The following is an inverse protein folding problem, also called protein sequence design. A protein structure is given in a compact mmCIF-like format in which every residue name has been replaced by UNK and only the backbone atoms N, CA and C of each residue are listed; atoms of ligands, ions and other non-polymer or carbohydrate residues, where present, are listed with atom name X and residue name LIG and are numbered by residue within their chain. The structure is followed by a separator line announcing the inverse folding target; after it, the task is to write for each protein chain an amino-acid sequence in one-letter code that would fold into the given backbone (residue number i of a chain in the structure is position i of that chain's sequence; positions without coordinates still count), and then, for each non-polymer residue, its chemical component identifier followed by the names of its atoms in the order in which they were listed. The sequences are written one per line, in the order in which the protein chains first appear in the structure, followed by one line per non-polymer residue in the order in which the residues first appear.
data_IF_121646040761
#
_entry.id   IF_121646040761
#
_cell.length_a   1.000
_cell.length_b   1.000
_cell.length_c   1.000
_cell.angle_alpha   90.00
_cell.angle_beta   90.00
_cell.angle_gamma   90.00
#
_symmetry.space_group_name_H-M   'P 1'
#
loop_
_entity.id
_entity.type
_entity.pdbx_description
1 polymer ?
#
# COMPACT_ATOMS: atom_id res chain seq x y z
N UNK A 1 -47.96 -29.97 12.77
CA UNK A 1 -46.75 -29.24 11.73
C UNK A 1 -46.12 -28.48 13.03
N UNK A 2 -44.69 -28.88 13.01
CA UNK A 2 -44.08 -28.38 14.66
C UNK A 2 -43.11 -27.02 13.71
N UNK A 3 -43.42 -26.06 14.12
CA UNK A 3 -43.02 -24.62 14.72
C UNK A 3 -41.38 -25.03 14.77
N UNK A 4 -40.44 -25.37 14.06
CA UNK A 4 -39.13 -24.70 14.88
C UNK A 4 -39.05 -23.59 14.60
N UNK A 5 -39.26 -23.31 15.78
CA UNK A 5 -38.22 -21.64 16.70
C UNK A 5 -37.17 -21.68 15.78
N UNK A 6 -36.77 -21.07 14.87
CA UNK A 6 -35.60 -21.04 14.75
C UNK A 6 -34.60 -20.01 15.81
N UNK A 7 -34.01 -20.92 16.44
CA UNK A 7 -33.55 -20.07 17.39
C UNK A 7 -32.42 -18.47 16.68
N UNK A 8 -32.83 -17.76 17.06
CA UNK A 8 -32.13 -15.94 17.06
C UNK A 8 -30.75 -16.95 16.79
N UNK A 9 -30.18 -16.90 16.25
CA UNK A 9 -28.51 -17.38 16.20
C UNK A 9 -28.30 -16.36 15.99
N UNK A 10 -27.84 -15.58 16.68
CA UNK A 10 -27.04 -14.00 16.69
C UNK A 10 -26.04 -13.88 15.43
N UNK A 11 -26.51 -13.82 13.96
CA UNK A 11 -25.22 -14.18 13.20
C UNK A 11 -24.55 -12.54 12.98
N UNK A 12 -23.45 -13.21 12.90
CA UNK A 12 -22.24 -11.88 12.88
C UNK A 12 -23.11 -11.14 10.92
N UNK A 13 -23.51 -11.66 10.42
CA UNK A 13 -23.99 -11.73 8.80
C UNK A 13 -25.18 -10.43 8.98
N UNK A 14 -26.01 -10.54 10.33
CA UNK A 14 -26.94 -9.21 10.50
C UNK A 14 -26.68 -8.09 10.76
N UNK A 15 -24.95 -8.13 11.43
CA UNK A 15 -24.62 -6.60 11.89
C UNK A 15 -23.59 -6.37 10.77
N UNK A 16 -23.47 -6.76 9.42
CA UNK A 16 -22.88 -6.52 8.47
C UNK A 16 -23.60 -4.73 7.90
N UNK A 17 -22.63 -3.79 8.00
CA UNK A 17 -23.48 -2.93 7.88
C UNK A 17 -22.37 -1.97 6.37
N UNK A 18 -22.80 -2.49 5.10
CA UNK A 18 -22.23 -2.27 4.38
C UNK A 18 -21.68 -1.09 3.61
N UNK A 19 -22.83 -0.46 4.26
CA UNK A 19 -22.34 1.78 3.74
C UNK A 19 -21.26 1.82 4.65
N UNK A 20 -20.94 1.37 5.87
CA UNK A 20 -20.04 1.57 7.01
C UNK A 20 -18.52 0.69 6.01
N UNK A 21 -18.38 -0.72 5.52
CA UNK A 21 -17.61 -0.87 5.29
C UNK A 21 -17.24 -0.33 4.07
N UNK A 22 -18.56 0.28 2.83
CA UNK A 22 -17.62 0.85 1.93
C UNK A 22 -16.79 1.99 1.96
N UNK A 23 -17.03 2.86 3.03
CA UNK A 23 -16.54 4.25 4.08
C UNK A 23 -15.25 3.77 4.44
N UNK A 24 -15.38 2.18 4.96
CA UNK A 24 -13.70 2.16 5.40
C UNK A 24 -12.99 1.91 4.16
N UNK A 25 -13.11 0.67 3.29
CA UNK A 25 -12.59 0.95 1.67
C UNK A 25 -11.98 2.72 1.46
N UNK A 26 -13.33 3.21 1.39
CA UNK A 26 -12.79 4.42 0.74
C UNK A 26 -11.40 5.50 1.77
N UNK A 27 -12.05 5.32 2.68
CA UNK A 27 -10.37 5.65 3.67
C UNK A 27 -9.35 5.01 3.36
N UNK A 28 -9.49 3.93 3.79
CA UNK A 28 -8.25 3.10 3.74
C UNK A 28 -7.47 3.28 1.93
N UNK A 29 -8.19 3.23 0.80
CA UNK A 29 -7.48 3.92 -0.32
C UNK A 29 -7.20 4.69 -0.21
N UNK A 30 -7.73 6.08 0.41
CA UNK A 30 -7.17 7.80 0.84
C UNK A 30 -5.69 7.63 1.73
N UNK A 31 -5.74 7.08 1.88
CA UNK A 31 -4.70 6.77 3.53
C UNK A 31 -3.70 6.12 3.31
N UNK A 32 -3.58 4.77 2.84
CA UNK A 32 -2.84 3.98 3.01
C UNK A 32 -1.67 4.18 2.27
N UNK A 33 -0.31 4.17 2.76
CA UNK A 33 0.82 4.54 2.47
C UNK A 33 1.53 3.88 1.27
N UNK A 34 1.24 2.62 1.72
CA UNK A 34 1.47 1.30 0.28
C UNK A 34 0.50 1.57 -1.42
N UNK A 35 -0.53 2.03 -1.15
CA UNK A 35 -1.56 2.53 -2.25
C UNK A 35 -0.71 4.29 -3.35
N UNK A 36 -0.20 5.06 -2.25
CA UNK A 36 0.54 5.86 -3.04
C UNK A 36 1.56 6.01 -3.14
N UNK A 37 2.00 4.85 -2.72
CA UNK A 37 3.13 4.31 -3.58
C UNK A 37 2.86 3.78 -4.92
N UNK A 38 2.19 3.06 -5.02
CA UNK A 38 1.35 2.37 -6.61
C UNK A 38 0.99 3.35 -7.54
N UNK A 39 0.55 3.93 -7.05
CA UNK A 39 -0.13 5.51 -7.52
C UNK A 39 1.10 6.39 -8.07
N UNK A 40 1.90 6.31 -7.34
CA UNK A 40 3.46 7.01 -7.72
C UNK A 40 4.07 6.29 -8.66
N UNK A 41 3.95 4.78 -8.36
CA UNK A 41 4.75 4.15 -9.91
C UNK A 41 3.74 4.06 -11.16
N UNK A 42 2.84 4.17 -11.10
CA UNK A 42 1.82 4.78 -12.56
C UNK A 42 2.07 5.90 -12.68
N UNK A 43 2.54 6.59 -12.04
CA UNK A 43 2.61 8.39 -12.87
C UNK A 43 3.84 8.19 -13.05
N UNK A 44 5.14 7.72 -12.44
CA UNK A 44 6.11 7.46 -13.01
C UNK A 44 6.39 6.58 -14.08
N UNK A 45 6.00 5.96 -14.45
CA UNK A 45 5.39 4.75 -15.84
C UNK A 45 5.20 5.66 -16.84
N UNK A 46 3.70 6.42 -16.56
CA UNK A 46 3.02 7.57 -17.38
C UNK A 46 4.52 8.51 -17.91
N UNK A 47 5.13 9.02 -17.16
CA UNK A 47 6.02 10.11 -17.60
C UNK A 47 7.47 9.21 -18.03
N UNK A 48 7.91 8.23 -17.98
CA UNK A 48 8.80 7.45 -18.71
C UNK A 48 7.71 7.45 -20.34
N UNK A 49 6.55 7.13 -19.98
CA UNK A 49 5.99 6.69 -21.83
C UNK A 49 6.26 8.27 -22.28
N UNK A 50 5.71 9.62 -21.69
CA UNK A 50 5.72 10.71 -22.07
C UNK A 50 7.13 10.75 -22.76
N UNK A 51 8.40 10.77 -21.70
CA UNK A 51 9.56 10.95 -22.10
C UNK A 51 9.64 10.40 -23.85
N UNK A 52 9.80 8.38 -23.70
CA UNK A 52 9.96 8.07 -24.94
C UNK A 52 9.00 8.74 -25.75
N UNK A 53 8.32 8.97 -25.80
CA UNK A 53 7.41 9.51 -27.12
C UNK A 53 8.39 11.03 -27.46
N UNK A 54 8.19 12.23 -26.74
CA UNK A 54 8.70 13.22 -26.63
C UNK A 54 10.56 12.90 -26.99
N UNK A 55 11.26 11.86 -26.87
CA UNK A 55 12.57 11.23 -27.27
C UNK A 55 12.03 11.40 -29.19
N UNK A 56 11.33 10.99 -29.55
CA UNK A 56 11.12 11.26 -31.02
C UNK A 56 11.08 12.95 -31.69
N UNK A 57 11.38 13.94 -31.06
CA UNK A 57 11.41 14.96 -30.95
C UNK A 57 12.93 15.29 -30.92
N UNK A 58 13.66 14.52 -30.63
CA UNK A 58 15.40 14.45 -29.77
C UNK A 58 16.21 14.48 -31.14
N UNK A 59 15.43 14.42 -32.16
CA UNK A 59 16.28 14.50 -33.97
C UNK A 59 16.68 16.09 -34.00
N UNK A 60 15.82 16.98 -33.73
CA UNK A 60 15.90 18.35 -33.25
C UNK A 60 16.57 19.05 -32.21
N UNK A 61 18.29 19.06 -32.56
CA UNK A 61 19.03 19.40 -31.10
C UNK A 61 19.25 21.75 -31.31
N UNK A 62 18.73 21.93 -30.43
CA UNK A 62 19.11 23.82 -30.61
C UNK A 62 20.07 23.52 -29.55
N UNK A 63 21.48 24.10 -29.59
CA UNK A 63 22.27 24.67 -28.68
C UNK A 63 22.74 26.55 -29.31
N UNK A 64 23.57 26.75 -28.33
CA UNK A 64 23.68 28.25 -28.02
C UNK A 64 25.48 27.95 -27.67
N UNK A 65 26.12 27.96 -28.13
CA UNK A 65 27.74 28.03 -28.01
C UNK A 65 28.20 29.31 -27.75
N UNK A 66 29.21 29.42 -26.32
CA UNK A 66 29.15 30.75 -26.32
C UNK A 66 30.88 30.67 -25.49
N UNK A 67 31.96 31.37 -26.23
CA UNK A 67 33.37 30.80 -25.82
C UNK A 67 33.80 32.18 -25.86
N UNK A 68 34.30 32.37 -24.60
CA UNK A 68 35.06 33.81 -24.08
C UNK A 68 36.59 33.80 -24.40
N UNK A 69 36.90 33.44 -25.41
CA UNK A 69 38.52 33.93 -26.07
C UNK A 69 38.41 34.17 -27.50
N UNK A 70 39.10 35.41 -27.47
CA UNK A 70 39.40 35.64 -28.67
C UNK A 70 40.69 34.95 -29.01
N UNK A 71 40.60 34.06 -30.14
CA UNK A 71 41.35 33.69 -30.85
C UNK A 71 41.25 33.43 -32.17
N UNK A 72 41.00 34.10 -33.16
CA UNK A 72 41.09 33.71 -34.41
C UNK A 72 42.60 33.05 -34.87
N UNK A 73 41.85 31.65 -34.49
CA UNK A 73 43.05 30.72 -34.84
C UNK A 73 42.87 30.30 -36.57
N UNK A 74 43.86 30.61 -37.47
CA UNK A 74 44.10 30.35 -38.49
C UNK A 74 43.81 29.12 -38.72
N UNK A 75 43.39 28.80 -39.97
CA UNK A 75 43.80 27.43 -41.02
C UNK A 75 44.53 26.40 -40.66
N UNK A 76 45.08 25.27 -40.84
CA UNK A 76 45.80 24.23 -41.46
C UNK A 76 44.93 23.16 -42.13
N UNK A 77 45.25 23.35 -43.41
CA UNK A 77 44.47 22.12 -44.31
C UNK A 77 45.57 20.87 -44.38
N UNK A 78 45.10 19.65 -44.71
CA UNK A 78 45.33 18.71 -44.58
C UNK A 78 46.21 18.30 -46.26
N UNK A 79 47.59 18.42 -45.58
CA UNK A 79 48.44 18.16 -47.04
C UNK A 79 49.29 19.34 -47.34
N UNK A 80 50.52 18.94 -46.94
CA UNK A 80 52.06 20.04 -47.24
C UNK A 80 52.79 19.39 -46.43
N UNK A 81 54.27 18.95 -46.95
CA UNK A 81 54.90 18.80 -46.47
C UNK A 81 56.01 19.24 -46.25
N UNK A 82 56.44 20.18 -45.15
CA UNK A 82 57.86 20.54 -44.68
C UNK A 82 58.24 20.79 -43.43
N UNK A 83 59.62 20.27 -42.59
CA UNK A 83 60.68 20.14 -42.35
C UNK A 83 60.96 20.01 -40.68
N UNK A 84 61.92 19.83 -40.12
CA UNK A 84 61.98 19.55 -38.84
C UNK A 84 61.69 20.59 -37.77
N UNK A 85 60.39 20.86 -37.00
CA UNK A 85 60.86 21.65 -36.16
C UNK A 85 59.38 22.12 -35.78
N UNK A 86 58.92 21.42 -34.57
CA UNK A 86 57.82 22.41 -33.96
C UNK A 86 56.62 22.44 -34.87
N UNK A 87 55.43 21.71 -34.08
CA UNK A 87 53.93 21.95 -34.06
C UNK A 87 52.85 20.38 -33.23
N UNK A 88 52.86 20.55 -32.65
CA UNK A 88 51.58 19.26 -31.92
C UNK A 88 50.24 18.99 -32.94
N UNK A 89 50.09 18.22 -33.05
CA UNK A 89 48.73 17.58 -33.56
C UNK A 89 47.84 18.73 -32.74
N UNK A 90 47.15 19.72 -32.98
CA UNK A 90 45.72 20.25 -32.41
C UNK A 90 44.90 19.97 -33.44
N UNK A 91 43.99 18.46 -32.96
CA UNK A 91 42.66 19.01 -33.40
C UNK A 91 42.09 19.99 -33.32
N UNK A 92 41.72 20.52 -34.51
CA UNK A 92 41.17 21.82 -34.75
C UNK A 92 39.46 21.70 -34.50
N UNK A 93 39.10 21.58 -33.21
CA UNK A 93 37.89 22.14 -33.14
C UNK A 93 37.25 23.34 -33.35
N UNK A 94 36.36 23.12 -34.29
CA UNK A 94 35.97 24.47 -34.98
C UNK A 94 34.87 24.62 -34.19
N UNK A 95 35.39 26.18 -33.21
CA UNK A 95 34.43 26.99 -32.57
C UNK A 95 33.96 27.83 -33.10
N UNK A 96 32.50 27.74 -33.52
CA UNK A 96 31.56 28.36 -34.70
C UNK A 96 30.94 29.23 -33.14
N UNK A 97 31.19 30.76 -32.58
CA UNK A 97 30.42 32.08 -32.00
C UNK A 97 28.96 32.03 -32.73
N UNK A 98 27.90 30.76 -32.18
CA UNK A 98 26.66 31.56 -32.44
C UNK A 98 25.70 30.53 -32.26
N UNK A 99 24.26 31.14 -32.53
CA UNK A 99 23.30 30.19 -32.35
C UNK A 99 23.36 29.24 -33.51
N UNK A 100 23.49 27.69 -32.89
CA UNK A 100 23.83 26.44 -33.90
C UNK A 100 22.24 25.82 -33.82
N UNK A 101 21.61 25.23 -34.44
CA UNK A 101 20.24 24.64 -35.19
C UNK A 101 21.20 23.23 -35.89
N UNK A 102 20.70 22.28 -35.29
CA UNK A 102 21.06 21.08 -35.64
C UNK A 102 20.17 20.01 -35.81
N UNK A 103 20.24 18.83 -37.01
CA UNK A 103 19.28 18.03 -36.83
C UNK A 103 20.15 16.83 -36.74
N UNK A 104 20.25 16.17 -35.79
CA UNK A 104 20.96 15.24 -35.76
C UNK A 104 20.31 13.80 -36.06
N UNK A 105 20.51 13.52 -36.75
CA UNK A 105 19.60 11.52 -37.27
C UNK A 105 20.74 10.99 -37.43
N UNK A 106 20.44 9.86 -36.00
CA UNK A 106 20.91 8.84 -35.63
C UNK A 106 19.90 8.06 -36.12
N UNK A 107 20.38 7.20 -37.09
CA UNK A 107 19.68 6.20 -37.93
C UNK A 107 19.40 4.74 -36.68
N UNK A 108 20.00 4.42 -35.89
CA UNK A 108 19.99 3.25 -34.99
C UNK A 108 19.24 3.34 -34.03
N UNK A 109 18.74 5.35 -33.19
CA UNK A 109 17.55 5.17 -32.60
C UNK A 109 16.81 5.78 -33.23
N UNK A 110 16.83 6.12 -34.51
CA UNK A 110 15.39 5.99 -35.24
C UNK A 110 14.85 4.35 -35.78
N UNK A 111 15.53 3.52 -35.58
CA UNK A 111 14.64 2.25 -35.87
C UNK A 111 14.16 1.97 -34.62
N UNK A 112 14.80 1.95 -33.25
CA UNK A 112 14.83 1.51 -32.12
C UNK A 112 13.75 1.64 -31.42
N UNK A 113 13.41 3.51 -31.59
CA UNK A 113 12.35 4.50 -30.65
C UNK A 113 10.99 3.48 -30.96
N UNK A 114 10.31 3.29 -31.69
CA UNK A 114 9.52 2.45 -31.41
C UNK A 114 8.76 1.59 -31.12
N UNK A 115 10.46 0.49 -30.88
CA UNK A 115 10.09 -0.37 -29.86
C UNK A 115 10.11 -0.08 -28.47
N UNK A 116 11.03 0.82 -28.53
CA UNK A 116 10.90 1.72 -26.73
C UNK A 116 9.69 1.96 -26.54
N UNK A 117 8.99 2.97 -27.20
CA UNK A 117 7.48 3.60 -26.97
C UNK A 117 6.38 2.60 -26.37
N UNK A 118 6.96 1.17 -27.39
CA UNK A 118 6.10 -0.28 -26.92
C UNK A 118 5.94 -0.62 -25.77
N UNK A 119 7.28 -0.54 -25.51
CA UNK A 119 7.79 -1.22 -24.46
C UNK A 119 6.94 -1.05 -23.40
N UNK A 120 7.43 1.01 -22.69
CA UNK A 120 7.45 1.74 -21.94
C UNK A 120 5.37 1.79 -21.95
N UNK A 121 4.89 1.79 -23.32
CA UNK A 121 3.29 1.36 -23.09
C UNK A 121 3.19 0.34 -22.06
N UNK A 122 3.79 -0.66 -22.27
CA UNK A 122 3.41 -1.65 -21.64
C UNK A 122 3.99 -1.97 -20.46
N UNK A 123 4.89 -1.33 -19.76
CA UNK A 123 5.58 -0.87 -18.69
C UNK A 123 4.37 0.17 -18.00
N UNK A 124 3.64 0.75 -18.91
CA UNK A 124 2.50 1.88 -17.67
C UNK A 124 1.19 0.74 -17.67
N UNK A 125 0.94 0.28 -18.96
CA UNK A 125 0.11 -0.85 -18.37
C UNK A 125 0.01 -1.82 -16.96
N UNK A 126 0.90 -2.53 -17.29
CA UNK A 126 1.75 -3.29 -16.41
C UNK A 126 1.57 -2.11 -14.49
N UNK A 127 2.01 -1.01 -14.58
CA UNK A 127 2.21 -0.35 -13.69
C UNK A 127 0.65 -0.49 -13.12
N UNK A 128 -0.70 0.18 -14.10
CA UNK A 128 -1.73 0.21 -14.02
C UNK A 128 -2.59 -1.17 -13.29
N UNK A 129 -2.18 -2.32 -14.00
CA UNK A 129 -2.71 -3.74 -13.39
C UNK A 129 -2.39 -3.76 -12.10
N UNK A 130 -0.85 -3.76 -11.42
CA UNK A 130 -0.56 -3.87 -10.48
C UNK A 130 -1.19 -3.12 -9.71
N UNK A 131 -1.56 -1.68 -10.02
CA UNK A 131 -1.88 -0.75 -8.71
C UNK A 131 -3.73 -1.30 -8.57
N UNK A 132 -4.27 -1.75 -9.34
CA UNK A 132 -5.78 -2.00 -9.65
C UNK A 132 -5.44 -3.48 -8.69
N UNK A 133 -4.62 -4.41 -8.75
CA UNK A 133 -4.42 -6.08 -8.22
C UNK A 133 -4.34 -5.72 -6.79
N UNK A 134 -3.46 -4.44 -6.62
CA UNK A 134 -3.66 -3.97 -5.28
C UNK A 134 -4.71 -3.21 -4.63
N UNK A 135 -5.39 -2.97 -5.23
CA UNK A 135 -6.50 -2.25 -5.02
C UNK A 135 -7.42 -3.01 -4.37
N UNK A 136 -8.06 -4.09 -5.29
CA UNK A 136 -8.88 -5.18 -4.93
C UNK A 136 -7.83 -6.21 -3.54
N UNK A 137 -6.37 -6.11 -3.17
CA UNK A 137 -6.28 -6.53 -2.23
C UNK A 137 -6.26 -6.04 -1.09
N UNK A 138 -6.14 -4.98 -1.45
CA UNK A 138 -6.71 -3.85 -0.23
C UNK A 138 -7.96 -4.12 0.40
N UNK A 139 -9.09 -3.92 -0.67
CA UNK A 139 -10.07 -3.85 -0.64
C UNK A 139 -10.67 -5.51 1.20
N UNK A 140 -10.45 -6.86 0.08
CA UNK A 140 -10.10 -7.67 0.42
C UNK A 140 -9.51 -7.90 1.82
N UNK A 141 -8.19 -7.10 2.55
CA UNK A 141 -7.87 -6.80 3.76
C UNK A 141 -8.55 -6.19 4.59
N UNK A 142 -9.53 -5.08 3.99
CA UNK A 142 -10.26 -4.38 5.15
C UNK A 142 -11.86 -5.28 5.38
N UNK A 143 -12.21 -6.05 4.59
CA UNK A 143 -13.35 -6.87 5.00
C UNK A 143 -12.61 -7.71 5.60
N UNK A 144 -11.66 -8.41 5.92
CA UNK A 144 -11.45 -9.67 6.41
C UNK A 144 -11.22 -8.72 7.92
N UNK A 145 -10.44 -7.25 7.70
CA UNK A 145 -10.28 -7.23 9.44
C UNK A 145 -11.24 -6.49 9.75
N UNK A 146 -12.34 -6.14 9.27
CA UNK A 146 -13.74 -5.56 9.78
C UNK A 146 -14.44 -6.64 10.32
N UNK A 147 -14.69 -8.17 9.64
CA UNK A 147 -15.34 -9.32 9.76
C UNK A 147 -14.52 -9.45 11.26
N UNK A 148 -13.32 -9.80 11.26
CA UNK A 148 -12.75 -9.90 12.90
C UNK A 148 -12.96 -8.99 14.04
N UNK A 149 -12.89 -8.00 13.89
CA UNK A 149 -13.63 -7.27 14.66
C UNK A 149 -15.12 -7.70 15.01
N UNK A 150 -16.05 -8.00 14.15
CA UNK A 150 -17.64 -7.49 14.69
C UNK A 150 -17.40 -9.22 15.08
N UNK A 151 -16.11 -9.95 14.97
CA UNK A 151 -16.60 -11.85 15.80
C UNK A 151 -15.51 -11.20 16.93
N UNK A 152 -15.01 -10.61 16.82
CA UNK A 152 -14.31 -9.93 18.48
C UNK A 152 -15.27 -9.44 19.18
N UNK A 153 -16.11 -8.54 18.73
CA UNK A 153 -17.05 -8.09 19.64
C UNK A 153 -17.88 -8.46 20.12
N UNK A 154 -18.34 -9.37 19.28
CA UNK A 154 -19.56 -10.36 19.76
C UNK A 154 -18.65 -11.82 20.75
N UNK A 155 -17.85 -12.11 20.29
CA UNK A 155 -16.80 -12.74 21.40
C UNK A 155 -16.61 -12.32 22.92
N UNK A 156 -16.40 -10.71 22.78
CA UNK A 156 -16.04 -10.10 23.87
C UNK A 156 -17.31 -10.11 25.18
N UNK A 157 -18.64 -9.95 23.83
CA UNK A 157 -19.66 -9.37 24.77
C UNK A 157 -20.78 -11.08 25.33
N UNK A 158 -20.17 -11.80 24.40
CA UNK A 158 -20.79 -13.37 25.02
C UNK A 158 -19.62 -14.24 26.35
N UNK A 159 -18.74 -13.64 26.33
CA UNK A 159 -17.44 -14.25 27.53
C UNK A 159 -18.07 -13.42 28.81
N UNK A 160 -18.13 -12.28 28.60
CA UNK A 160 -18.60 -11.13 29.56
C UNK A 160 -19.77 -11.73 30.64
N UNK A 161 -20.76 -12.02 29.17
CA UNK A 161 -21.76 -12.70 29.51
C UNK A 161 -22.19 -13.64 30.68
N UNK A 162 -21.28 -14.60 30.25
CA UNK A 162 -20.70 -15.91 30.94
C UNK A 162 -20.15 -15.87 32.30
N UNK A 163 -18.98 -14.79 32.35
CA UNK A 163 -18.32 -14.66 33.32
C UNK A 163 -19.29 -13.93 34.66
N UNK A 164 -20.15 -12.75 34.08
CA UNK A 164 -21.43 -12.48 35.06
C UNK A 164 -21.88 -13.92 35.52
N UNK A 165 -22.31 -14.67 34.85
CA UNK A 165 -23.24 -15.80 35.30
C UNK A 165 -22.41 -16.67 36.43
N UNK A 166 -21.38 -16.83 35.47
CA UNK A 166 -20.55 -17.85 36.89
C UNK A 166 -20.22 -17.39 38.23
N UNK A 167 -19.92 -15.78 37.75
CA UNK A 167 -19.90 -15.37 39.35
C UNK A 167 -21.02 -15.19 40.04
N UNK A 168 -22.42 -15.41 39.41
CA UNK A 168 -23.59 -15.44 40.37
C UNK A 168 -23.46 -17.18 40.63
N UNK A 169 -22.97 -18.04 39.86
CA UNK A 169 -23.12 -19.73 40.29
C UNK A 169 -22.54 -19.65 41.25
N UNK A 170 -21.12 -19.09 41.44
CA UNK A 170 -19.91 -19.62 42.71
C UNK A 170 -20.56 -18.52 44.11
N UNK A 171 -21.24 -17.44 43.84
CA UNK A 171 -21.74 -17.01 45.18
C UNK A 171 -23.25 -18.08 45.76
N UNK A 172 -23.83 -18.61 44.89
CA UNK A 172 -24.86 -19.13 45.35
C UNK A 172 -24.22 -20.69 45.43
N UNK A 173 -22.99 -21.31 45.22
CA UNK A 173 -22.39 -22.66 45.90
C UNK A 173 -22.05 -22.23 46.85
N UNK A 174 -21.36 -20.56 47.26
CA UNK A 174 -20.50 -20.21 48.07
C UNK A 174 -21.57 -20.28 49.60
N UNK A 175 -22.63 -19.85 49.52
CA UNK A 175 -23.80 -19.59 50.54
C UNK A 175 -24.55 -21.22 50.62
N UNK A 176 -24.38 -21.96 49.54
CA UNK A 176 -25.20 -23.08 49.81
C UNK A 176 -23.97 -24.62 50.57
N UNK A 177 -22.72 -24.17 50.49
CA UNK A 177 -21.27 -24.60 51.07
C UNK A 177 -21.15 -24.05 52.65
N UNK A 178 -21.36 -23.09 52.85
CA UNK A 178 -21.66 -22.19 54.02
C UNK A 178 -22.53 -23.08 55.12
N UNK A 179 -23.29 -23.51 54.37
CA UNK A 179 -25.13 -24.13 54.84
C UNK A 179 -24.62 -25.83 54.90
N UNK A 180 -23.65 -25.81 54.58
CA UNK A 180 -23.16 -27.50 54.34
C UNK A 180 -24.21 -28.03 53.50
N UNK A 181 -24.88 -27.48 52.62
CA UNK A 181 -25.87 -28.18 51.29
C UNK A 181 -24.69 -28.77 50.54
N UNK A 182 -23.94 -28.34 49.80
CA UNK A 182 -22.90 -29.23 49.04
C UNK A 182 -21.63 -29.96 49.35
N UNK A 183 -21.07 -30.49 48.94
CA UNK A 183 -19.41 -30.87 49.18
C UNK A 183 -18.46 -29.57 48.93
N UNK A 184 -17.25 -29.55 49.47
CA UNK A 184 -16.13 -28.65 48.99
C UNK A 184 -15.63 -28.80 47.63
N UNK A 185 -16.04 -29.94 47.42
CA UNK A 185 -15.68 -30.52 46.01
C UNK A 185 -15.94 -29.76 44.43
N UNK A 186 -17.64 -30.04 44.87
CA UNK A 186 -18.13 -28.84 43.94
C UNK A 186 -18.13 -27.56 44.09
N UNK A 187 -18.09 -27.29 45.33
CA UNK A 187 -17.43 -25.54 45.38
C UNK A 187 -16.14 -25.07 44.82
N UNK A 188 -15.37 -26.29 44.89
CA UNK A 188 -14.10 -26.07 44.11
C UNK A 188 -14.11 -25.98 42.59
N UNK A 189 -14.65 -27.05 42.13
CA UNK A 189 -14.96 -27.02 41.04
C UNK A 189 -15.53 -25.42 40.23
N UNK A 190 -16.51 -25.60 41.27
CA UNK A 190 -17.42 -24.13 40.95
C UNK A 190 -16.79 -23.01 40.35
N UNK A 191 -15.66 -22.93 41.75
CA UNK A 191 -14.34 -21.67 41.62
C UNK A 191 -13.72 -22.19 40.39
N UNK A 192 -13.57 -23.06 40.14
CA UNK A 192 -12.62 -23.46 38.73
C UNK A 192 -13.22 -22.79 37.62
N UNK A 193 -14.33 -22.97 37.42
CA UNK A 193 -15.21 -22.77 36.18
C UNK A 193 -15.42 -21.13 35.85
N UNK A 194 -15.43 -20.54 37.13
CA UNK A 194 -15.71 -19.21 36.90
C UNK A 194 -14.57 -17.93 36.87
N UNK A 195 -13.08 -19.03 37.43
CA UNK A 195 -11.94 -18.41 37.43
C UNK A 195 -11.41 -18.89 35.67
N UNK A 196 -11.66 -19.84 35.26
CA UNK A 196 -11.69 -19.98 33.60
C UNK A 196 -12.47 -19.06 33.02
N UNK A 197 -13.89 -18.98 33.19
CA UNK A 197 -14.77 -18.08 32.28
C UNK A 197 -14.00 -16.27 32.34
N UNK A 198 -13.39 -16.10 33.84
CA UNK A 198 -13.16 -14.59 33.67
C UNK A 198 -11.55 -14.42 32.89
N UNK A 199 -10.85 -15.86 33.31
CA UNK A 199 -9.78 -15.67 32.18
C UNK A 199 -9.92 -15.74 30.63
N UNK A 200 -11.48 -16.14 30.02
CA UNK A 200 -11.54 -15.84 28.79
C UNK A 200 -11.74 -14.95 28.49
N UNK A 201 -12.89 -14.42 29.39
CA UNK A 201 -13.44 -13.00 28.97
C UNK A 201 -12.00 -11.88 29.01
N UNK A 202 -11.24 -11.69 29.82
CA UNK A 202 -10.02 -11.13 29.86
C UNK A 202 -9.07 -11.10 28.44
N UNK A 203 -8.99 -12.47 28.07
CA UNK A 203 -8.38 -12.99 26.43
C UNK A 203 -9.49 -12.36 25.43
N UNK A 204 -10.45 -12.45 25.71
CA UNK A 204 -11.34 -11.82 24.50
C UNK A 204 -11.53 -10.50 24.39
N UNK A 205 -11.00 -9.66 25.57
CA UNK A 205 -10.97 -8.16 25.34
C UNK A 205 -9.62 -8.02 24.91
N UNK A 206 -8.85 -7.93 24.86
CA UNK A 206 -7.18 -8.26 24.19
C UNK A 206 -7.26 -8.52 23.09
N UNK A 207 -8.50 -9.83 22.47
CA UNK A 207 -8.39 -10.11 21.47
C UNK A 207 -9.44 -8.99 20.73
N UNK A 208 -10.11 -8.39 21.20
CA UNK A 208 -11.23 -7.25 20.64
C UNK A 208 -10.22 -6.20 20.48
N UNK A 209 -9.61 -5.71 21.41
CA UNK A 209 -8.70 -4.62 21.47
C UNK A 209 -7.68 -4.84 20.26
N UNK A 210 -6.82 -5.92 19.95
CA UNK A 210 -5.83 -6.00 18.74
C UNK A 210 -6.82 -6.26 17.44
N UNK A 211 -8.35 -6.65 17.39
CA UNK A 211 -9.34 -6.67 16.27
C UNK A 211 -9.32 -5.21 15.68
N UNK A 212 -9.72 -4.19 16.93
CA UNK A 212 -9.67 -2.88 16.58
C UNK A 212 -8.57 -2.03 15.76
N UNK A 213 -7.92 -2.45 16.92
CA UNK A 213 -6.10 -1.75 16.00
C UNK A 213 -6.07 -2.06 14.72
N UNK A 214 -6.11 -3.22 14.52
CA UNK A 214 -5.72 -3.67 13.33
C UNK A 214 -6.32 -3.36 12.05
N UNK A 215 -7.93 -3.08 12.65
CA UNK A 215 -8.61 -2.54 11.29
C UNK A 215 -8.39 -0.83 11.32
N UNK A 216 -8.24 -0.42 12.30
CA UNK A 216 -7.68 1.31 12.55
C UNK A 216 -6.32 1.34 11.38
N UNK A 217 -5.28 0.55 11.59
CA UNK A 217 -4.36 0.79 10.81
C UNK A 217 -4.97 0.60 9.49
N UNK A 218 -5.50 -0.12 8.93
CA UNK A 218 -5.87 -0.53 7.22
C UNK A 218 -6.61 0.32 6.95
N UNK A 219 -7.03 1.25 7.89
CA UNK A 219 -8.32 2.21 7.26
C UNK A 219 -7.56 3.65 7.27
N UNK A 220 -5.95 3.66 8.54
CA UNK A 220 -4.88 5.01 8.64
C UNK A 220 -6.01 6.24 9.77
N UNK A 221 -6.67 5.11 10.18
CA UNK A 221 -7.89 6.76 11.24
C UNK A 221 -8.34 5.70 11.70
N UNK A 222 -8.34 6.56 13.38
CA UNK A 222 -9.47 5.86 14.26
C UNK A 222 -10.53 5.76 14.16
N UNK A 223 -10.99 4.66 14.89
CA UNK A 223 -12.33 4.04 13.92
C UNK A 223 -13.93 5.35 15.56
N UNK A 224 -12.88 6.30 16.15
CA UNK A 224 -13.56 7.27 16.31
C UNK A 224 -13.56 8.20 16.16
N UNK A 225 -12.91 8.46 14.96
CA UNK A 225 -13.47 9.67 13.72
C UNK A 225 -14.01 9.61 12.68
N UNK A 226 -14.55 8.19 12.76
CA UNK A 226 -15.74 7.42 11.46
C UNK A 226 -16.93 7.65 11.57
N UNK A 227 -17.08 7.21 12.90
CA UNK A 227 -18.51 6.85 13.56
C UNK A 227 -19.54 8.28 13.15
#
# INVERSE_FOLDING_TARGET
MLSISLFAQDAIIDEVNDATLQKYIELAKKNFPRKKAFDTRVDRSKSALNMAKSSWLDIFNGGYYFSPSSSSGTFISPGGAAGPGGASSQTGQFVVRGFSAGVSVNLGNLISKPSIVKMAKADYELAKLESTEYDNTLTTEVKSRYYDYLLAKKQLALRTVAAENYKTVINDAKLKYERAEIAIEVYTASRTLATESEAQALTAEVTFLKAKNALEDVIGTKLENVK
#
